data_IF_079510256833
#
_entry.id   IF_079510256833
#
_cell.length_a   1.000
_cell.length_b   1.000
_cell.length_c   1.000
_cell.angle_alpha   90.00
_cell.angle_beta   90.00
_cell.angle_gamma   90.00
#
_symmetry.space_group_name_H-M   'P 1'
#
loop_
_entity.id
_entity.type
_entity.pdbx_description
1 polymer ?
#
# COMPACT_ATOMS: atom_id res chain seq x y z
N UNK A 1 -24.97 -13.70 -7.56
CA UNK A 1 -24.20 -12.71 -6.45
C UNK A 1 -24.17 -12.84 -5.12
N UNK A 2 -24.16 -13.58 -4.32
CA UNK A 2 -23.75 -14.02 -2.87
C UNK A 2 -23.54 -12.92 -2.30
N UNK A 3 -24.37 -12.46 -1.05
CA UNK A 3 -23.80 -11.24 -0.44
C UNK A 3 -22.63 -11.46 -0.12
N UNK A 4 -21.95 -12.39 0.45
CA UNK A 4 -21.02 -12.14 0.98
C UNK A 4 -19.89 -12.12 -0.11
N UNK A 5 -19.87 -13.02 -1.08
CA UNK A 5 -18.67 -12.68 -2.07
C UNK A 5 -19.20 -11.17 -2.77
N UNK A 6 -20.22 -10.39 -2.78
CA UNK A 6 -20.08 -8.75 -2.81
C UNK A 6 -19.44 -7.75 -1.89
N UNK A 7 -19.63 -8.34 -0.52
CA UNK A 7 -18.90 -8.13 0.80
C UNK A 7 -17.53 -7.80 0.77
N UNK A 8 -16.90 -8.77 -0.05
CA UNK A 8 -15.47 -9.13 -0.10
C UNK A 8 -14.81 -8.30 -1.38
N UNK A 9 -15.81 -8.38 -2.23
CA UNK A 9 -15.15 -7.73 -3.41
C UNK A 9 -15.44 -5.93 -3.31
N UNK A 10 -16.76 -5.56 -2.27
CA UNK A 10 -16.53 -3.83 -2.02
C UNK A 10 -15.47 -3.91 -1.04
N UNK A 11 -15.03 -4.38 -0.08
CA UNK A 11 -13.47 -4.37 0.57
C UNK A 11 -12.04 -4.51 -0.25
N UNK A 12 -12.25 -5.27 -1.52
CA UNK A 12 -10.98 -5.10 -1.97
C UNK A 12 -11.18 -4.53 -2.86
N UNK A 13 -12.26 -3.42 -3.27
CA UNK A 13 -11.63 -2.13 -3.84
C UNK A 13 -11.57 -0.97 -3.09
N UNK A 14 -12.36 -1.12 -1.79
CA UNK A 14 -12.05 0.07 -1.10
C UNK A 14 -10.53 0.10 -0.06
N UNK A 15 -9.82 -0.89 -0.26
CA UNK A 15 -8.91 -1.47 0.70
C UNK A 15 -7.39 -1.06 -0.56
N UNK A 16 -8.16 -0.94 -2.20
CA UNK A 16 -7.36 -0.99 -3.11
C UNK A 16 -7.14 0.97 -3.21
N UNK A 17 -8.17 1.08 -2.77
CA UNK A 17 -8.32 2.91 -3.15
C UNK A 17 -7.48 3.14 -1.89
N UNK A 18 -7.54 3.07 -0.57
CA UNK A 18 -6.88 3.49 0.43
C UNK A 18 -5.54 3.37 0.12
N UNK A 19 -4.74 1.94 -0.03
CA UNK A 19 -3.52 1.43 -0.05
C UNK A 19 -3.00 2.34 -1.49
N UNK A 20 -3.67 2.59 -2.10
CA UNK A 20 -3.24 3.67 -3.27
C UNK A 20 -2.67 5.41 -2.78
N UNK A 21 -4.01 5.50 -2.20
CA UNK A 21 -3.52 6.87 -1.74
C UNK A 21 -2.68 6.98 -0.77
N UNK A 22 -2.70 6.08 0.60
CA UNK A 22 -1.51 5.61 1.60
C UNK A 22 -0.05 5.69 0.61
N UNK A 23 0.50 4.54 -0.45
CA UNK A 23 1.47 4.63 -1.06
C UNK A 23 1.94 5.87 -1.96
N UNK A 24 0.98 6.73 -2.17
CA UNK A 24 1.07 8.09 -3.07
C UNK A 24 1.79 8.77 -2.08
N UNK A 25 0.82 9.09 -0.93
CA UNK A 25 1.66 10.14 0.10
C UNK A 25 2.31 9.77 0.89
N UNK A 26 2.80 8.95 1.19
CA UNK A 26 3.82 8.03 1.86
C UNK A 26 5.23 8.55 0.52
N UNK A 27 5.20 7.90 -0.21
CA UNK A 27 6.11 8.35 -1.09
C UNK A 27 5.83 9.88 -1.47
N UNK A 28 5.55 10.70 -1.36
CA UNK A 28 5.33 12.28 -1.78
C UNK A 28 6.16 12.68 -0.28
N UNK A 29 5.77 12.58 0.44
CA UNK A 29 6.65 13.02 1.81
C UNK A 29 7.49 12.40 1.95
N UNK A 30 8.09 11.01 1.56
CA UNK A 30 9.44 10.88 1.58
C UNK A 30 10.25 11.82 0.93
N UNK A 31 9.66 12.12 -0.23
CA UNK A 31 10.67 13.13 -1.15
C UNK A 31 10.63 14.10 -0.57
N UNK A 32 9.46 15.11 -0.19
CA UNK A 32 9.43 16.30 0.67
C UNK A 32 10.62 16.64 1.56
N UNK A 33 10.54 15.31 2.40
CA UNK A 33 11.60 15.02 3.55
C UNK A 33 13.13 15.37 2.97
N UNK A 34 13.03 15.03 2.11
CA UNK A 34 14.71 14.96 1.32
C UNK A 34 14.64 16.23 0.62
N UNK A 35 13.79 16.66 0.00
CA UNK A 35 13.97 18.18 -0.14
C UNK A 35 14.00 18.78 0.91
N UNK A 36 13.79 18.61 1.82
CA UNK A 36 13.80 19.34 2.73
C UNK A 36 15.31 19.46 3.66
N UNK A 37 15.85 18.14 3.56
CA UNK A 37 16.83 17.85 4.28
C UNK A 37 17.84 18.07 3.40
N UNK A 38 18.52 17.65 2.15
CA UNK A 38 19.37 18.55 1.07
C UNK A 38 18.80 19.10 0.09
N UNK A 39 18.76 20.54 0.24
CA UNK A 39 18.20 21.43 -0.70
C UNK A 39 19.09 21.24 -2.06
N UNK A 40 20.14 21.03 -2.10
CA UNK A 40 21.09 20.82 -3.15
C UNK A 40 21.26 19.35 -3.98
N UNK A 41 20.74 18.43 -2.72
CA UNK A 41 20.65 16.95 -3.82
C UNK A 41 19.10 16.96 -4.89
N UNK A 42 19.34 15.35 -4.80
CA UNK A 42 17.97 14.80 -6.12
C UNK A 42 17.24 14.04 -4.74
N UNK A 43 16.18 14.38 -4.50
CA UNK A 43 15.41 14.18 -3.63
C UNK A 43 14.49 12.61 -4.63
N UNK A 44 14.58 12.63 -5.58
CA UNK A 44 14.17 11.30 -6.92
C UNK A 44 15.38 10.13 -6.36
N UNK A 45 16.71 10.88 -6.32
CA UNK A 45 17.56 9.52 -6.39
C UNK A 45 17.78 9.05 -4.90
N UNK A 46 17.24 10.18 -3.79
CA UNK A 46 18.02 9.77 -2.37
C UNK A 46 16.34 9.25 -1.51
N UNK A 47 15.54 9.47 -1.99
CA UNK A 47 14.33 9.10 -1.17
C UNK A 47 14.61 7.55 -1.79
N UNK A 48 13.78 6.77 -0.94
CA UNK A 48 13.80 5.16 -1.16
C UNK A 48 12.42 5.13 -1.88
N UNK A 49 13.11 4.22 -3.14
CA UNK A 49 12.46 3.90 -4.45
C UNK A 49 11.06 2.75 -3.85
N UNK A 50 10.30 2.92 -4.08
CA UNK A 50 9.07 1.92 -4.41
C UNK A 50 9.17 0.75 -4.11
N UNK A 51 10.20 0.11 -5.03
CA UNK A 51 10.66 -1.29 -5.38
C UNK A 51 11.16 -1.63 -3.80
N UNK A 52 11.85 -1.22 -3.18
CA UNK A 52 12.41 -1.49 -1.73
C UNK A 52 11.32 -1.58 -0.96
N UNK A 53 10.48 -0.21 -0.77
CA UNK A 53 8.89 -1.00 0.28
C UNK A 53 8.00 -2.03 -0.27
N UNK A 54 8.42 -2.38 -1.73
CA UNK A 54 7.26 -3.53 -1.78
C UNK A 54 8.00 -4.72 -1.27
N UNK A 55 9.36 -4.74 -1.96
CA UNK A 55 9.81 -6.21 -1.61
C UNK A 55 10.51 -6.08 0.06
N UNK A 56 10.45 -5.50 1.29
CA UNK A 56 10.87 -5.06 2.49
C UNK A 56 9.75 -4.65 3.55
N UNK A 57 8.33 -4.76 2.81
CA UNK A 57 7.10 -4.03 3.06
C UNK A 57 6.93 -4.25 4.61
N UNK A 58 6.97 -5.79 5.12
CA UNK A 58 6.91 -5.57 6.55
C UNK A 58 7.84 -5.23 7.12
N UNK A 59 9.38 -4.88 6.80
CA UNK A 59 10.19 -4.74 7.62
C UNK A 59 9.72 -2.88 7.85
N UNK A 60 9.50 -2.04 6.74
CA UNK A 60 9.25 -1.29 7.13
C UNK A 60 8.24 -0.65 7.83
N UNK A 61 6.97 -1.63 7.84
CA UNK A 61 5.48 -1.23 8.04
C UNK A 61 6.24 -1.64 9.38
N UNK A 62 6.51 -2.40 10.29
CA UNK A 62 6.70 -3.12 11.63
C UNK A 62 8.22 -2.93 12.57
N UNK A 63 8.70 -1.71 11.47
CA UNK A 63 10.05 -1.27 12.46
C UNK A 63 9.90 0.21 12.46
N UNK A 64 11.17 0.79 13.21
CA UNK A 64 11.06 2.32 13.63
C UNK A 64 11.70 3.10 12.52
N UNK A 65 11.08 2.62 11.17
CA UNK A 65 11.30 4.02 10.05
C UNK A 65 10.74 5.02 10.24
N UNK A 66 11.24 5.60 9.23
CA UNK A 66 10.66 7.48 8.62
C UNK A 66 9.40 6.92 8.50
N UNK A 67 8.49 8.17 9.59
CA UNK A 67 6.82 7.71 9.15
C UNK A 67 6.37 7.85 7.61
N UNK A 68 6.98 8.35 6.76
CA UNK A 68 6.67 8.66 5.42
C UNK A 68 6.59 7.06 4.61
N UNK A 69 7.81 6.02 4.91
CA UNK A 69 8.18 5.02 4.48
C UNK A 69 7.00 3.95 5.23
N UNK A 70 6.43 4.18 6.50
CA UNK A 70 5.77 3.45 6.77
C UNK A 70 4.23 3.58 6.47
N UNK A 71 4.12 5.42 5.99
CA UNK A 71 2.55 5.05 5.85
C UNK A 71 2.42 4.02 4.43
N UNK A 72 3.87 4.49 3.84
CA UNK A 72 4.37 3.64 2.35
C UNK A 72 3.75 2.17 1.95
N UNK A 73 4.52 1.86 3.32
CA UNK A 73 4.37 0.51 3.55
C UNK A 73 3.20 -0.26 3.36
N UNK A 74 2.32 0.27 4.83
CA UNK A 74 0.99 0.10 5.44
C UNK A 74 0.22 0.52 4.14
N UNK A 75 0.17 1.20 2.94
CA UNK A 75 -0.32 1.50 1.71
C UNK A 75 -0.20 -0.07 0.89
N UNK A 76 0.88 -1.02 0.58
CA UNK A 76 1.35 -1.66 0.34
C UNK A 76 0.94 -3.11 0.73
N UNK A 77 0.88 -2.69 1.93
CA UNK A 77 -0.07 -4.15 3.04
C UNK A 77 -1.67 -4.05 2.62
N UNK A 78 -2.09 -3.28 2.43
CA UNK A 78 -3.45 -3.04 2.21
C UNK A 78 -3.73 -3.07 0.59
N UNK A 79 -3.16 -3.45 -0.13
CA UNK A 79 -3.07 -3.94 -1.41
C UNK A 79 -2.94 -5.41 -1.44
N UNK A 80 -2.03 -5.88 -0.13
CA UNK A 80 -2.17 -7.08 -0.17
C UNK A 80 -3.44 -8.20 0.23
N UNK A 81 -4.47 -7.15 1.25
CA UNK A 81 -5.06 -7.65 1.85
C UNK A 81 -6.67 -7.20 0.82
N UNK A 82 -6.32 -6.36 -0.31
CA UNK A 82 -7.05 -5.96 -1.33
C UNK A 82 -7.35 -7.23 -1.66
N UNK A 83 -6.36 -7.82 -2.46
CA UNK A 83 -5.69 -8.82 -3.35
C UNK A 83 -6.59 -10.29 -2.79
N UNK A 84 -6.13 -10.62 -1.23
CA UNK A 84 -7.02 -11.71 -0.38
C UNK A 84 -8.54 -11.78 -0.62
N UNK A 85 -9.19 -10.14 -0.59
CA UNK A 85 -10.29 -10.10 -0.76
C UNK A 85 -11.17 -10.75 -2.27
N UNK A 86 -10.61 -9.87 -2.85
CA UNK A 86 -10.59 -10.45 -4.17
C UNK A 86 -10.60 -12.15 -4.48
N UNK A 87 -9.47 -12.32 -4.05
CA UNK A 87 -9.58 -14.27 -4.43
C UNK A 87 -10.33 -14.61 -3.51
N UNK A 88 -10.91 -14.30 -2.53
CA UNK A 88 -11.63 -14.90 -1.13
C UNK A 88 -13.28 -14.72 -2.14
N UNK A 89 -13.50 -13.47 -2.31
CA UNK A 89 -14.56 -12.99 -3.26
C UNK A 89 -15.14 -13.80 -4.33
N UNK A 90 -14.15 -14.02 -4.97
CA UNK A 90 -13.98 -14.75 -6.38
C UNK A 90 -14.70 -16.09 -6.52
N UNK A 91 -13.40 -16.85 -5.17
CA UNK A 91 -14.21 -17.84 -4.96
C UNK A 91 -15.36 -18.26 -4.27
N UNK A 92 -15.85 -17.60 -3.46
CA UNK A 92 -16.79 -17.66 -2.57
C UNK A 92 -18.22 -17.64 -3.82
N UNK A 93 -17.83 -16.83 -5.08
CA UNK A 93 -19.18 -16.61 -5.63
C UNK A 93 -18.90 -17.64 -6.67
N UNK A 94 -17.65 -18.18 -7.06
CA UNK A 94 -17.98 -19.54 -8.19
C UNK A 94 -18.17 -20.36 -7.16
N UNK A 95 -18.26 -20.93 -6.19
CA UNK A 95 -18.25 -22.06 -4.99
C UNK A 95 -19.77 -21.84 -5.06
N UNK A 96 -20.72 -20.77 -5.00
CA UNK A 96 -21.93 -20.80 -4.56
C UNK A 96 -23.09 -20.07 -6.09
N UNK A 97 -22.31 -20.52 -7.19
CA UNK A 97 -23.60 -20.30 -8.39
C UNK A 97 -23.50 -22.18 -8.88
#
# INVERSE_FOLDING_TARGET
MNTAAVTFLVFAIVLAIFGTLFVVLGLSNERAYWTQRDTHGDPRRDATKFRAIVKQTWHFAAGEYRAPLRVAAIGVLLWWVALACLVIGIIIELTSA
#
